data_IF_304226345162
#
_entry.id   IF_304226345162
#
_cell.length_a   1.000
_cell.length_b   1.000
_cell.length_c   1.000
_cell.angle_alpha   90.00
_cell.angle_beta   90.00
_cell.angle_gamma   90.00
#
_symmetry.space_group_name_H-M   'P 1'
#
loop_
_entity.id
_entity.type
_entity.pdbx_description
1 polymer ?
#
# COMPACT_ATOMS: atom_id res chain seq x y z
N UNK A 1 -6.21 -6.33 47.60
CA UNK A 1 -7.12 -5.18 46.18
C UNK A 1 -5.59 -3.99 45.60
N UNK A 2 -4.75 -5.24 44.98
CA UNK A 2 -3.32 -4.44 44.56
C UNK A 2 -3.53 -3.87 42.56
N UNK A 3 -3.73 -2.99 42.88
CA UNK A 3 -4.08 -2.25 41.36
C UNK A 3 -3.04 -2.44 40.51
N UNK A 4 -2.98 -3.40 39.67
CA UNK A 4 -1.68 -3.82 38.56
C UNK A 4 -2.03 -1.96 37.71
N UNK A 5 -1.11 -0.84 38.28
CA UNK A 5 -1.34 -0.05 36.93
C UNK A 5 0.06 -0.29 35.66
N UNK A 6 -1.29 -0.13 34.89
CA UNK A 6 -0.54 -0.54 33.61
C UNK A 6 0.73 0.48 32.80
N UNK A 7 1.84 0.47 32.86
CA UNK A 7 2.72 0.90 32.37
C UNK A 7 2.78 1.45 30.67
N UNK A 8 2.32 2.89 30.29
CA UNK A 8 2.20 3.31 28.86
C UNK A 8 3.39 2.64 27.96
N UNK A 9 3.06 1.69 27.17
CA UNK A 9 3.61 1.00 26.11
C UNK A 9 4.47 2.39 25.34
N UNK A 10 6.30 2.14 24.98
CA UNK A 10 6.64 3.51 23.98
C UNK A 10 5.88 3.61 22.78
N UNK A 11 6.27 4.70 22.53
CA UNK A 11 5.44 4.84 21.11
C UNK A 11 6.49 4.73 19.62
N UNK A 12 7.21 3.65 19.85
CA UNK A 12 8.54 3.62 19.07
C UNK A 12 8.23 1.55 18.64
N UNK A 13 8.26 0.86 19.24
CA UNK A 13 7.43 -0.15 19.15
C UNK A 13 6.71 -0.73 17.48
N UNK A 14 7.99 -1.47 16.64
CA UNK A 14 6.83 -2.01 15.55
C UNK A 14 5.66 -2.91 16.53
N UNK A 15 4.66 -3.30 15.78
CA UNK A 15 3.81 -4.14 15.94
C UNK A 15 4.07 -5.79 16.52
N UNK A 16 4.09 -6.33 17.45
CA UNK A 16 4.75 -7.90 17.27
C UNK A 16 3.95 -8.55 16.35
N UNK A 17 5.06 -8.94 15.26
CA UNK A 17 4.44 -9.89 13.89
C UNK A 17 3.19 -10.61 14.53
N UNK A 18 3.26 -11.38 15.66
CA UNK A 18 1.92 -12.06 15.72
C UNK A 18 0.60 -11.24 15.85
N UNK A 19 0.72 -9.83 15.82
CA UNK A 19 -0.62 -8.82 15.93
C UNK A 19 -0.66 -8.52 14.33
N UNK A 20 0.36 -8.76 13.60
CA UNK A 20 0.16 -8.77 12.13
C UNK A 20 -0.79 -9.52 11.64
N UNK A 21 0.24 -10.90 12.03
CA UNK A 21 -0.12 -12.12 11.37
C UNK A 21 -1.40 -12.55 11.93
N UNK A 22 -1.88 -12.17 12.80
CA UNK A 22 -3.38 -12.17 13.76
C UNK A 22 -4.38 -11.73 12.81
N UNK A 23 -4.66 -10.57 12.47
CA UNK A 23 -5.06 -9.69 11.81
C UNK A 23 -5.36 -10.35 10.24
N UNK A 24 -4.11 -10.49 9.41
CA UNK A 24 -4.71 -11.35 8.26
C UNK A 24 -5.26 -12.62 8.11
N UNK A 25 -5.08 -13.56 9.62
CA UNK A 25 -5.82 -14.67 9.84
C UNK A 25 -7.55 -14.01 9.44
N UNK A 26 -7.99 -12.72 9.31
CA UNK A 26 -9.60 -11.85 9.95
C UNK A 26 -9.56 -12.38 8.54
N UNK A 27 -9.15 -12.27 7.32
CA UNK A 27 -9.16 -11.78 6.12
C UNK A 27 -10.16 -13.09 5.61
N UNK A 28 -11.82 -12.12 4.61
CA UNK A 28 -12.72 -12.94 4.23
C UNK A 28 -13.17 -12.51 2.98
N UNK A 29 -13.66 -13.54 2.14
CA UNK A 29 -13.59 -12.74 0.93
C UNK A 29 -14.94 -11.90 1.01
N UNK A 30 -14.95 -10.76 -0.08
CA UNK A 30 -15.97 -9.27 0.41
C UNK A 30 -16.85 -9.44 -0.56
N UNK A 31 -16.08 -9.67 -2.00
CA UNK A 31 -16.72 -9.41 -3.39
C UNK A 31 -15.90 -10.12 -4.87
N UNK A 32 -15.85 -10.05 -5.97
CA UNK A 32 -15.76 -10.05 -7.44
C UNK A 32 -16.07 -9.48 -8.35
N UNK A 33 -15.42 -8.08 -8.85
CA UNK A 33 -15.92 -7.60 -9.85
C UNK A 33 -14.86 -7.79 -11.02
N UNK A 34 -15.58 -7.78 -12.22
CA UNK A 34 -14.74 -7.81 -13.58
C UNK A 34 -14.39 -6.55 -14.32
N UNK A 35 -14.38 -5.15 -13.34
CA UNK A 35 -14.25 -3.83 -13.88
C UNK A 35 -14.38 -3.03 -12.85
N UNK A 36 -13.22 -2.18 -13.09
CA UNK A 36 -13.39 -0.87 -11.76
C UNK A 36 -15.31 -0.42 -11.46
N UNK A 37 -15.73 -0.48 -12.53
CA UNK A 37 -16.76 0.72 -12.04
C UNK A 37 -17.98 -0.84 -11.29
N UNK A 38 -17.77 -1.62 -11.03
CA UNK A 38 -18.60 -2.92 -10.36
C UNK A 38 -17.94 -2.92 -8.81
N UNK A 39 -16.51 -2.36 -8.56
CA UNK A 39 -16.05 -2.14 -7.35
C UNK A 39 -16.55 -1.42 -6.57
N UNK A 40 -17.45 -1.65 -5.05
CA UNK A 40 -17.49 -1.18 -4.13
C UNK A 40 -16.64 0.28 -4.03
N UNK A 41 -17.11 1.30 -3.18
CA UNK A 41 -16.81 2.48 -2.69
C UNK A 41 -16.25 2.01 -1.39
N UNK A 42 -15.37 1.64 -0.72
CA UNK A 42 -14.73 1.48 0.16
C UNK A 42 -13.67 2.75 0.77
N UNK A 43 -14.29 3.39 1.89
CA UNK A 43 -13.07 4.54 2.76
C UNK A 43 -12.32 3.81 3.28
N UNK A 44 -11.73 2.15 3.69
CA UNK A 44 -10.46 1.98 4.57
C UNK A 44 -9.31 1.62 3.64
N UNK A 45 -8.09 1.71 3.90
CA UNK A 45 -6.75 1.18 3.06
C UNK A 45 -7.34 0.14 2.44
N UNK A 46 -6.66 0.34 1.22
CA UNK A 46 -6.60 -0.99 0.19
C UNK A 46 -4.49 -1.29 -0.09
N UNK A 47 -4.79 -2.58 -0.19
CA UNK A 47 -3.35 -3.01 -1.03
C UNK A 47 -3.50 -3.93 -1.71
N UNK A 48 -3.10 -3.70 -2.78
CA UNK A 48 -3.37 -4.75 -4.12
C UNK A 48 -2.21 -5.89 -4.57
N UNK A 49 -2.60 -6.78 -4.81
CA UNK A 49 -1.38 -8.06 -5.32
C UNK A 49 -2.00 -7.57 -6.57
N UNK A 50 -0.76 -7.80 -7.87
CA UNK A 50 -0.21 -7.52 -8.84
C UNK A 50 0.76 -8.50 -9.11
N UNK A 51 1.04 -9.23 -10.28
CA UNK A 51 2.05 -9.99 -10.94
C UNK A 51 1.73 -11.11 -11.82
N UNK A 52 2.35 -11.60 -13.03
CA UNK A 52 2.36 -12.48 -13.59
C UNK A 52 1.27 -13.55 -13.26
N UNK A 53 0.80 -13.97 -14.73
CA UNK A 53 0.06 -15.36 -14.05
C UNK A 53 1.32 -16.19 -13.84
N UNK A 54 0.66 -17.05 -12.88
CA UNK A 54 1.51 -18.21 -12.35
C UNK A 54 3.00 -17.81 -11.31
N UNK A 55 2.50 -16.57 -11.03
CA UNK A 55 3.51 -16.28 -9.92
C UNK A 55 3.78 -16.47 -8.93
N UNK A 56 2.41 -16.64 -8.40
CA UNK A 56 2.15 -17.33 -7.15
C UNK A 56 1.74 -16.17 -6.57
N UNK A 57 0.90 -14.97 -6.82
CA UNK A 57 -0.30 -14.69 -6.23
C UNK A 57 -1.27 -15.09 -5.51
N UNK A 58 -1.98 -15.70 -5.79
CA UNK A 58 -3.30 -16.15 -4.62
C UNK A 58 -2.35 -17.63 -3.94
N UNK A 59 -1.36 -18.16 -4.26
CA UNK A 59 -0.80 -19.06 -3.05
C UNK A 59 0.18 -18.26 -1.89
N UNK A 60 0.24 -16.90 -2.44
CA UNK A 60 0.82 -16.18 -1.29
C UNK A 60 -0.39 -15.57 -0.19
N UNK A 61 -1.21 -14.41 -1.35
CA UNK A 61 -2.78 -14.23 -0.15
C UNK A 61 -2.85 -15.48 0.67
N UNK A 62 -3.21 -16.77 0.23
CA UNK A 62 -3.63 -17.41 1.16
C UNK A 62 -2.40 -18.35 2.28
N UNK A 63 -0.92 -17.63 1.80
CA UNK A 63 -0.09 -18.36 2.83
C UNK A 63 -0.06 -17.14 4.20
N UNK A 64 -0.09 -15.55 3.44
CA UNK A 64 -0.37 -14.46 4.43
C UNK A 64 -1.25 -15.10 5.22
N UNK A 65 -2.55 -15.09 4.95
CA UNK A 65 -3.82 -15.13 5.90
C UNK A 65 -4.23 -16.30 6.67
N UNK A 66 -3.10 -17.69 6.28
CA UNK A 66 -3.20 -18.67 6.78
C UNK A 66 -4.08 -19.47 6.15
N UNK A 67 -4.99 -19.12 5.33
CA UNK A 67 -6.11 -19.71 4.83
C UNK A 67 -5.84 -20.78 3.45
N UNK A 68 -6.31 -21.89 3.50
CA UNK A 68 -6.43 -22.84 2.04
C UNK A 68 -7.38 -22.16 0.76
N UNK A 69 -8.24 -21.59 0.70
CA UNK A 69 -9.23 -21.44 0.05
C UNK A 69 -9.97 -19.84 -0.55
N UNK A 70 -9.28 -19.23 0.13
CA UNK A 70 -9.22 -17.60 -0.05
C UNK A 70 -9.11 -17.15 -1.02
N UNK A 71 -8.20 -17.25 -1.76
CA UNK A 71 -7.88 -16.72 -3.09
C UNK A 71 -7.62 -17.72 -3.88
N UNK A 72 -8.63 -18.53 -4.81
CA UNK A 72 -8.56 -19.57 -5.89
C UNK A 72 -7.16 -19.71 -6.71
N UNK A 73 -5.94 -20.73 -6.04
CA UNK A 73 -5.27 -20.97 -6.66
C UNK A 73 -5.20 -21.83 -7.49
N UNK A 74 -5.75 -21.15 -8.93
CA UNK A 74 -6.11 -22.26 -10.27
C UNK A 74 -4.74 -22.31 -10.93
N UNK A 75 -4.22 -23.78 -10.90
CA UNK A 75 -3.64 -23.93 -11.96
C UNK A 75 -3.65 -23.93 -13.73
N UNK A 76 -4.33 -23.47 -13.70
CA UNK A 76 -5.47 -23.72 -15.24
C UNK A 76 -5.06 -21.33 -15.06
N UNK A 77 -4.23 -20.95 -15.87
CA UNK A 77 -3.89 -19.84 -16.11
C UNK A 77 -5.10 -18.96 -17.20
N UNK A 78 -5.16 -17.80 -16.78
CA UNK A 78 -6.17 -16.94 -17.47
C UNK A 78 -7.89 -17.15 -16.62
N UNK A 79 -7.99 -17.80 -15.57
CA UNK A 79 -9.30 -18.30 -15.15
C UNK A 79 -9.86 -16.75 -14.35
N UNK A 80 -8.97 -16.29 -13.41
CA UNK A 80 -8.69 -14.98 -12.46
C UNK A 80 -9.10 -14.08 -13.77
N UNK A 81 -10.23 -13.63 -14.08
CA UNK A 81 -9.99 -12.07 -15.17
C UNK A 81 -10.49 -10.83 -14.29
N UNK A 82 -10.91 -11.57 -13.15
CA UNK A 82 -11.99 -10.77 -12.20
C UNK A 82 -11.05 -10.08 -11.12
N UNK A 83 -11.24 -8.63 -10.79
CA UNK A 83 -10.61 -8.36 -9.24
C UNK A 83 -11.41 -9.03 -8.29
N UNK A 84 -10.66 -9.39 -7.31
CA UNK A 84 -11.23 -10.43 -5.85
C UNK A 84 -10.69 -9.08 -4.86
N UNK A 85 -11.65 -8.56 -4.33
CA UNK A 85 -11.98 -8.55 -2.43
C UNK A 85 -11.86 -9.13 -1.53
N UNK A 86 -10.72 -8.55 -0.62
CA UNK A 86 -11.31 -9.78 0.71
C UNK A 86 -10.67 -8.62 1.92
N UNK A 87 -11.95 -8.25 2.61
CA UNK A 87 -12.19 -7.40 3.68
C UNK A 87 -11.43 -8.08 5.04
N UNK A 88 -10.53 -7.33 5.56
CA UNK A 88 -9.47 -7.99 6.81
C UNK A 88 -10.57 -6.46 8.48
N UNK A 89 -9.85 -6.98 9.49
CA UNK A 89 -10.56 -7.01 10.52
C UNK A 89 -11.64 -7.52 11.36
N UNK A 90 -12.14 -7.15 12.67
CA UNK A 90 -12.14 -7.94 13.68
C UNK A 90 -13.27 -7.79 14.10
N UNK A 91 -14.22 -8.13 14.49
CA UNK A 91 -15.92 -8.12 15.33
C UNK A 91 -16.69 -7.29 14.14
N UNK A 92 -16.29 -7.68 13.26
CA UNK A 92 -17.43 -6.97 11.77
C UNK A 92 -17.06 -5.50 11.69
N UNK A 93 -15.89 -4.98 12.09
CA UNK A 93 -15.61 -3.65 11.33
C UNK A 93 -14.37 -3.83 10.57
N UNK A 94 -14.57 -3.66 9.25
CA UNK A 94 -13.58 -4.12 8.22
C UNK A 94 -12.48 -2.83 8.80
N UNK A 95 -11.28 -2.95 8.53
CA UNK A 95 -9.69 -1.68 8.83
C UNK A 95 -9.64 -1.66 7.61
N UNK A 96 -8.89 -2.71 6.64
CA UNK A 96 -8.68 -2.56 5.33
C UNK A 96 -8.71 -3.49 4.41
N UNK A 97 -8.59 -3.38 2.86
CA UNK A 97 -8.94 -4.59 1.93
C UNK A 97 -7.62 -5.03 1.25
N UNK A 98 -7.78 -6.14 0.94
CA UNK A 98 -6.80 -6.42 0.19
C UNK A 98 -7.29 -7.09 -1.21
N UNK A 99 -6.74 -6.64 -2.14
CA UNK A 99 -7.08 -6.76 -3.80
C UNK A 99 -6.33 -8.07 -4.49
N UNK A 100 -6.81 -8.74 -4.99
CA UNK A 100 -5.98 -9.46 -5.80
C UNK A 100 -6.67 -9.26 -6.91
N UNK A 101 -5.79 -8.93 -7.58
CA UNK A 101 -5.61 -8.21 -9.29
C UNK A 101 -5.51 -9.36 -10.44
N UNK A 102 -6.43 -9.14 -11.09
CA UNK A 102 -5.60 -10.74 -12.53
C UNK A 102 -4.29 -10.47 -12.61
N UNK A 103 -3.87 -11.58 -12.89
CA UNK A 103 -2.42 -11.79 -13.24
C UNK A 103 -2.21 -11.47 -14.88
N UNK A 104 -1.38 -10.82 -15.08
CA UNK A 104 -0.57 -10.58 -16.73
C UNK A 104 0.11 -11.93 -17.32
N UNK A 105 0.52 -11.53 -19.00
CA UNK A 105 1.66 -12.02 -19.52
C UNK A 105 1.36 -13.47 -19.69
N UNK A 106 0.22 -14.17 -19.95
CA UNK A 106 -0.65 -15.78 -20.40
C UNK A 106 -0.30 -15.06 -21.96
N UNK A 107 0.58 -16.26 -22.38
CA UNK A 107 0.62 -16.44 -23.99
C UNK A 107 -0.81 -16.72 -25.34
N UNK A 108 -1.33 -17.34 -23.53
CA UNK A 108 -2.68 -17.98 -24.90
C UNK A 108 -3.61 -16.80 -24.48
N UNK A 109 -4.04 -16.01 -23.93
CA UNK A 109 -5.05 -15.30 -24.36
C UNK A 109 -4.77 -14.55 -25.47
N UNK A 110 -6.20 -14.13 -25.85
CA UNK A 110 -6.71 -13.24 -27.31
C UNK A 110 -5.79 -11.68 -26.84
N UNK A 111 -5.13 -10.79 -27.96
CA UNK A 111 -4.70 -9.52 -28.15
C UNK A 111 -5.55 -8.84 -27.29
N UNK A 112 -6.93 -8.65 -27.60
CA UNK A 112 -7.91 -7.90 -27.04
C UNK A 112 -8.51 -7.65 -25.95
N UNK A 113 -8.41 -9.46 -25.04
CA UNK A 113 -8.35 -9.50 -23.52
C UNK A 113 -6.81 -9.20 -22.70
N UNK A 114 -5.91 -9.23 -23.65
CA UNK A 114 -4.60 -8.21 -22.67
C UNK A 114 -4.79 -6.95 -22.64
N UNK A 115 -5.23 -6.18 -23.76
CA UNK A 115 -5.06 -5.05 -24.05
C UNK A 115 -6.53 -4.28 -22.90
N UNK A 116 -7.50 -4.59 -22.48
CA UNK A 116 -8.76 -5.05 -21.49
C UNK A 116 -7.92 -5.35 -20.50
N UNK A 117 -6.87 -6.27 -20.20
CA UNK A 117 -6.53 -6.55 -18.72
C UNK A 117 -5.44 -5.25 -18.57
N UNK A 118 -4.75 -4.39 -19.46
CA UNK A 118 -4.01 -3.52 -19.17
C UNK A 118 -4.64 -2.08 -19.20
N UNK A 119 -5.54 -2.01 -19.70
CA UNK A 119 -6.49 -1.03 -18.98
C UNK A 119 -7.24 -1.11 -18.28
N UNK A 120 -7.82 -2.13 -17.76
CA UNK A 120 -8.13 -2.49 -15.97
C UNK A 120 -7.27 -2.60 -15.19
N UNK A 121 -6.25 -2.52 -15.73
CA UNK A 121 -4.67 -2.67 -14.52
C UNK A 121 -4.54 -1.16 -14.12
N UNK A 122 -4.19 -0.04 -15.16
CA UNK A 122 -3.56 0.58 -15.01
C UNK A 122 -4.75 1.75 -14.68
N UNK A 123 -6.13 1.52 -15.20
CA UNK A 123 -6.91 1.97 -14.85
C UNK A 123 -7.41 2.13 -13.01
N UNK A 124 -7.23 1.24 -12.41
CA UNK A 124 -7.29 0.56 -10.86
C UNK A 124 -5.90 1.14 -10.21
N UNK A 125 -4.82 0.91 -11.01
CA UNK A 125 -3.58 1.41 -9.84
C UNK A 125 -3.86 2.84 -10.28
N UNK A 126 -3.88 3.40 -11.11
CA UNK A 126 -3.96 5.36 -11.34
C UNK A 126 -5.29 5.72 -10.65
N UNK A 127 -6.34 5.13 -10.53
CA UNK A 127 -7.77 6.38 -10.04
C UNK A 127 -7.98 5.49 -8.55
N UNK A 128 -7.56 4.81 -8.00
CA UNK A 128 -8.34 4.04 -7.01
C UNK A 128 -7.91 4.56 -5.82
N UNK A 129 -8.71 5.59 -5.17
CA UNK A 129 -8.76 6.55 -4.18
C UNK A 129 -8.02 6.12 -2.88
N UNK A 130 -8.77 4.77 -2.48
CA UNK A 130 -7.94 3.98 -0.94
C UNK A 130 -6.87 3.00 -1.53
N UNK A 131 -6.42 3.28 -2.77
CA UNK A 131 -5.34 2.17 -2.79
C UNK A 131 -4.05 2.73 -2.18
N UNK A 132 -3.23 2.25 -0.94
CA UNK A 132 -2.50 2.72 0.05
C UNK A 132 -1.22 1.88 -0.61
N UNK A 133 -1.09 0.63 -1.04
CA UNK A 133 0.05 0.05 -1.14
C UNK A 133 0.08 -0.73 -2.47
N UNK A 134 0.64 -1.08 -3.12
CA UNK A 134 0.99 -2.29 -4.23
C UNK A 134 2.11 -3.74 -4.30
N UNK A 135 1.78 -4.58 -3.97
CA UNK A 135 2.83 -6.04 -3.92
C UNK A 135 2.78 -6.01 -5.02
N UNK A 136 3.94 -5.95 -5.99
CA UNK A 136 4.17 -6.86 -7.05
C UNK A 136 5.05 -7.87 -6.89
N UNK A 137 4.30 -9.26 -7.17
CA UNK A 137 4.75 -10.63 -7.23
C UNK A 137 5.92 -10.78 -8.46
N UNK A 138 7.26 -11.29 -8.27
CA UNK A 138 7.88 -11.44 -9.25
C UNK A 138 8.38 -13.20 -8.95
N UNK A 139 8.69 -13.98 -10.18
CA UNK A 139 9.46 -15.37 -9.47
C UNK A 139 10.71 -14.60 -10.65
N UNK A 140 11.49 -15.03 -9.16
CA UNK A 140 12.97 -14.53 -9.59
C UNK A 140 13.82 -15.47 -10.56
N UNK A 141 13.33 -16.72 -10.81
CA UNK A 141 14.07 -17.15 -11.79
C UNK A 141 13.74 -16.48 -13.35
N UNK A 142 12.75 -16.06 -13.40
CA UNK A 142 12.84 -15.20 -14.36
C UNK A 142 13.12 -13.76 -14.79
N UNK A 143 13.15 -12.89 -13.69
CA UNK A 143 13.45 -11.87 -13.50
C UNK A 143 12.06 -10.90 -13.47
N UNK A 144 12.54 -9.53 -13.88
CA UNK A 144 11.23 -8.68 -14.08
C UNK A 144 11.27 -8.51 -15.75
N UNK A 145 10.53 -8.47 -16.50
CA UNK A 145 10.27 -8.66 -17.72
C UNK A 145 9.37 -7.67 -18.26
N UNK A 146 9.64 -6.87 -19.39
CA UNK A 146 8.86 -5.49 -20.35
C UNK A 146 7.40 -5.15 -19.71
N UNK A 147 6.29 -6.46 -19.20
CA UNK A 147 5.40 -6.16 -18.68
C UNK A 147 5.61 -5.65 -17.28
N UNK A 148 6.68 -6.41 -16.10
CA UNK A 148 6.62 -5.94 -14.90
C UNK A 148 7.54 -4.04 -15.11
N UNK A 149 8.05 -3.80 -16.31
CA UNK A 149 8.90 -2.81 -16.31
C UNK A 149 7.49 -1.46 -16.83
N UNK A 150 6.93 -2.08 -17.63
CA UNK A 150 5.40 -1.01 -18.19
C UNK A 150 4.08 -0.71 -16.65
N UNK A 151 4.39 -2.06 -16.22
CA UNK A 151 3.56 -1.29 -14.44
C UNK A 151 4.31 -0.96 -13.65
N UNK A 152 5.80 -0.48 -13.56
CA UNK A 152 6.60 -0.01 -12.89
C UNK A 152 6.35 1.60 -12.72
N UNK A 153 6.68 1.74 -14.44
CA UNK A 153 6.16 2.91 -15.13
C UNK A 153 4.81 3.44 -14.86
N UNK A 154 4.09 2.66 -14.99
CA UNK A 154 2.25 2.85 -14.62
C UNK A 154 2.29 3.27 -13.43
N UNK A 155 2.97 3.02 -12.16
CA UNK A 155 2.73 3.35 -10.89
C UNK A 155 3.45 4.11 -10.01
N UNK A 156 4.84 5.07 -10.99
CA UNK A 156 5.92 5.71 -10.62
C UNK A 156 5.38 7.42 -9.87
N UNK A 157 4.29 7.39 -10.95
CA UNK A 157 3.85 9.10 -10.40
C UNK A 157 3.12 8.51 -8.69
N UNK A 158 2.38 7.43 -8.47
CA UNK A 158 1.66 7.19 -7.56
C UNK A 158 2.59 6.92 -6.01
N UNK A 159 3.85 6.37 -6.73
CA UNK A 159 4.53 5.59 -5.49
C UNK A 159 5.25 7.40 -5.29
N UNK A 160 5.64 8.32 -6.21
CA UNK A 160 6.23 9.60 -5.57
C UNK A 160 4.91 10.23 -5.29
N UNK A 161 3.48 10.51 -5.35
CA UNK A 161 2.35 11.01 -4.14
C UNK A 161 2.26 10.17 -3.00
N UNK A 162 3.45 9.05 -2.40
CA UNK A 162 3.25 8.31 -1.32
C UNK A 162 2.79 7.27 -1.26
N UNK A 163 2.35 6.60 -2.22
CA UNK A 163 1.46 5.15 -2.54
C UNK A 163 3.62 3.92 -2.25
N UNK A 164 2.82 3.30 -1.34
CA UNK A 164 3.82 2.35 -0.90
C UNK A 164 4.16 0.96 -1.95
N UNK A 165 5.50 0.85 -1.83
CA UNK A 165 5.45 -0.55 -3.14
C UNK A 165 6.12 -1.53 -2.93
N UNK A 166 6.13 -2.89 -2.71
CA UNK A 166 7.26 -3.90 -2.44
C UNK A 166 7.07 -4.81 -3.91
N UNK A 167 8.40 -5.32 -4.04
CA UNK A 167 8.74 -6.36 -5.09
C UNK A 167 9.15 -7.66 -4.14
N UNK A 168 7.98 -8.32 -4.37
CA UNK A 168 8.04 -9.73 -3.72
C UNK A 168 8.24 -10.85 -4.38
N UNK A 169 9.63 -11.20 -4.06
CA UNK A 169 10.51 -12.68 -5.01
C UNK A 169 10.00 -13.82 -4.13
N UNK A 170 8.66 -14.32 -5.20
CA UNK A 170 8.24 -15.46 -5.16
C UNK A 170 9.04 -16.39 -5.42
N UNK A 171 8.98 -17.63 -4.77
CA UNK A 171 9.13 -19.25 -5.01
C UNK A 171 11.19 -19.27 -4.88
N UNK A 172 11.31 -18.22 -3.72
CA UNK A 172 12.51 -18.31 -3.09
C UNK A 172 13.10 -19.66 -3.13
N UNK A 173 12.33 -20.87 -2.19
CA UNK A 173 12.67 -22.17 -2.58
C UNK A 173 13.58 -22.97 -3.43
N UNK A 174 13.35 -22.27 -4.46
CA UNK A 174 14.04 -22.44 -5.91
C UNK A 174 15.10 -22.10 -6.14
N UNK A 175 16.03 -20.71 -5.62
CA UNK A 175 16.95 -20.31 -5.88
C UNK A 175 17.82 -21.00 -4.54
N UNK A 176 19.13 -21.34 -4.70
CA UNK A 176 20.81 -21.69 -3.63
C UNK A 176 20.45 -19.66 -3.05
N UNK A 177 21.10 -19.49 -1.77
CA UNK A 177 21.29 -18.66 -1.09
C UNK A 177 21.89 -17.22 -2.18
N UNK A 178 22.99 -17.83 -2.82
CA UNK A 178 23.86 -16.52 -3.70
C UNK A 178 22.99 -16.24 -4.77
N UNK A 179 22.26 -16.87 -5.60
CA UNK A 179 20.98 -16.91 -6.53
C UNK A 179 19.80 -15.50 -6.23
N UNK A 180 19.49 -15.86 -4.78
CA UNK A 180 18.48 -15.55 -4.62
C UNK A 180 19.05 -13.73 -4.32
N UNK A 181 20.06 -13.48 -3.59
CA UNK A 181 20.77 -12.34 -3.21
C UNK A 181 21.19 -11.70 -4.68
N UNK A 182 21.57 -12.50 -5.37
CA UNK A 182 21.75 -11.22 -6.78
C UNK A 182 20.40 -11.18 -7.75
N UNK A 183 19.03 -12.25 -7.32
CA UNK A 183 17.99 -11.58 -8.21
C UNK A 183 17.49 -10.47 -7.07
N UNK A 184 17.97 -10.63 -5.88
CA UNK A 184 17.50 -9.22 -5.05
C UNK A 184 17.75 -7.84 -5.51
N UNK A 185 19.44 -8.18 -5.95
CA UNK A 185 20.08 -6.77 -6.12
C UNK A 185 19.66 -6.44 -7.53
N UNK A 186 19.20 -6.76 -8.35
CA UNK A 186 19.12 -7.08 -9.80
C UNK A 186 17.63 -6.07 -9.62
N UNK A 187 16.37 -7.16 -9.47
CA UNK A 187 15.63 -6.25 -8.91
C UNK A 187 15.34 -5.21 -8.39
N UNK A 188 16.20 -4.96 -7.45
CA UNK A 188 16.41 -3.33 -6.80
C UNK A 188 16.55 -2.27 -7.56
N UNK A 189 17.41 -2.81 -8.07
CA UNK A 189 17.95 -2.00 -9.25
C UNK A 189 17.37 -1.03 -10.17
N UNK A 190 16.34 -2.52 -11.11
CA UNK A 190 15.44 -2.42 -12.26
C UNK A 190 14.12 -1.35 -11.76
N UNK A 191 13.82 -2.15 -10.28
CA UNK A 191 13.03 -1.31 -9.92
C UNK A 191 12.55 0.29 -9.31
N UNK A 192 14.04 0.65 -9.68
CA UNK A 192 14.36 2.50 -9.20
C UNK A 192 14.56 2.79 -7.99
N UNK A 193 14.52 1.40 -6.83
CA UNK A 193 14.80 1.19 -5.56
C UNK A 193 13.69 0.54 -4.96
N UNK A 194 13.10 0.83 -3.83
CA UNK A 194 11.98 0.52 -3.16
C UNK A 194 12.66 -0.43 -2.14
N UNK A 195 11.50 -1.64 -1.99
CA UNK A 195 11.52 -2.06 -0.74
C UNK A 195 11.39 -3.57 -1.68
N UNK A 196 12.50 -4.65 -1.77
CA UNK A 196 12.48 -6.34 -2.31
C UNK A 196 12.52 -6.81 -0.96
N UNK A 197 11.58 -8.26 -1.60
CA UNK A 197 11.33 -8.96 0.14
C UNK A 197 11.72 -10.73 -0.75
N UNK A 198 12.17 -11.44 -0.40
CA UNK A 198 12.65 -13.35 -0.38
C UNK A 198 11.32 -13.52 -0.11
N UNK A 199 10.45 -14.34 -1.00
CA UNK A 199 9.05 -15.19 0.04
C UNK A 199 9.42 -16.63 -0.97
N UNK A 200 8.92 -17.41 0.09
CA UNK A 200 8.61 -18.42 0.08
C UNK A 200 7.23 -19.40 0.77
N UNK A 201 5.95 -19.18 0.10
CA UNK A 201 5.03 -19.96 0.52
C UNK A 201 5.62 -21.45 1.28
N UNK A 202 6.24 -22.04 0.46
CA UNK A 202 6.55 -23.59 0.63
C UNK A 202 7.55 -23.28 2.11
N UNK A 203 8.08 -23.01 2.34
CA UNK A 203 9.05 -22.61 3.27
C UNK A 203 9.00 -21.43 4.54
N UNK A 204 7.91 -21.05 4.05
CA UNK A 204 7.16 -19.56 4.85
C UNK A 204 7.94 -18.56 4.85
N UNK A 205 9.18 -17.91 4.46
CA UNK A 205 9.93 -17.45 4.42
C UNK A 205 9.46 -16.36 4.07
N UNK A 206 9.85 -15.45 4.82
CA UNK A 206 9.70 -13.61 4.32
C UNK A 206 7.74 -13.37 4.54
N UNK A 207 7.46 -14.38 5.25
CA UNK A 207 5.91 -14.33 5.65
C UNK A 207 5.22 -12.87 6.92
N UNK A 208 6.31 -12.99 7.90
CA UNK A 208 5.92 -12.24 9.06
C UNK A 208 6.41 -11.01 8.63
N UNK A 209 7.72 -10.28 7.61
CA UNK A 209 8.21 -9.54 7.20
C UNK A 209 7.22 -8.35 6.47
N UNK A 210 6.41 -9.99 5.39
CA UNK A 210 5.74 -8.60 5.04
C UNK A 210 4.24 -8.33 5.56
N UNK A 211 3.92 -9.65 6.20
CA UNK A 211 2.75 -9.00 7.89
C UNK A 211 2.75 -7.94 8.06
N UNK A 212 4.01 -7.66 8.46
CA UNK A 212 4.30 -6.06 9.25
C UNK A 212 4.27 -5.19 8.33
N UNK A 213 4.66 -5.29 7.04
CA UNK A 213 4.49 -4.29 6.33
C UNK A 213 3.22 -3.68 5.43
N UNK A 214 2.28 -4.98 6.03
CA UNK A 214 0.92 -4.97 5.14
C UNK A 214 0.29 -4.11 6.47
N UNK A 215 0.31 -4.98 7.57
CA UNK A 215 -0.15 -3.86 8.97
C UNK A 215 -0.01 -2.41 9.03
N UNK A 216 1.52 -1.92 8.65
CA UNK A 216 1.48 -0.72 9.18
C UNK A 216 1.15 0.34 7.96
N UNK A 217 1.16 -0.53 6.96
CA UNK A 217 0.33 1.07 5.49
C UNK A 217 -1.05 0.14 5.66
N UNK A 218 -1.85 -0.54 6.52
CA UNK A 218 -3.02 -0.04 6.19
C UNK A 218 -3.59 0.18 7.64
N UNK A 219 -2.64 0.37 8.99
CA UNK A 219 -2.73 1.62 10.37
C UNK A 219 -1.31 2.57 10.37
N UNK A 220 -1.98 3.40 9.11
CA UNK A 220 -0.79 4.84 9.73
C UNK A 220 -1.25 5.55 10.75
N UNK A 221 0.65 5.78 11.45
CA UNK A 221 0.03 5.93 12.70
C UNK A 221 -0.35 7.33 12.59
N UNK A 222 -1.30 7.86 13.34
CA UNK A 222 -1.49 9.15 13.08
C UNK A 222 -0.58 10.42 12.93
N UNK A 223 -0.49 10.60 11.87
CA UNK A 223 0.58 11.90 12.36
C UNK A 223 -0.35 13.11 12.86
N UNK A 224 0.59 13.78 14.18
CA UNK A 224 0.00 14.85 14.69
C UNK A 224 -0.60 15.87 14.04
N UNK A 225 -2.00 16.11 14.21
CA UNK A 225 -2.65 16.92 13.47
C UNK A 225 -1.89 18.34 14.20
N UNK A 226 -1.29 18.88 12.81
CA UNK A 226 -1.02 20.65 13.05
C UNK A 226 -2.10 21.08 13.21
N UNK A 227 -2.50 21.31 14.27
CA UNK A 227 -3.37 22.49 14.66
C UNK A 227 -2.54 23.48 14.03
N UNK A 228 -3.51 24.41 13.25
CA UNK A 228 -3.23 25.57 12.55
C UNK A 228 -2.59 26.38 13.70
N UNK A 229 -1.51 27.26 13.40
CA UNK A 229 -0.92 27.90 14.84
C UNK A 229 -1.83 29.43 14.53
N UNK A 230 -3.16 29.86 16.27
CA UNK A 230 -3.17 30.99 15.97
C UNK A 230 -2.74 31.81 14.88
N UNK A 231 -3.10 32.58 14.45
CA UNK A 231 -2.82 33.80 13.32
C UNK A 231 -2.46 34.51 14.70
N UNK A 232 -1.11 35.52 14.28
CA UNK A 232 -1.18 36.71 15.18
C UNK A 232 -1.88 37.97 15.06
N UNK A 233 -2.30 38.10 16.12
CA UNK A 233 -3.85 39.28 16.21
C UNK A 233 -2.72 40.15 15.87
N UNK A 234 -3.87 41.33 15.19
CA UNK A 234 -2.96 42.86 14.34
C UNK A 234 -3.03 43.27 15.47
N UNK A 235 -1.96 43.97 15.58
CA UNK A 235 -1.88 45.18 16.90
C UNK A 235 -3.22 46.17 16.62
N UNK A 236 -3.81 46.50 17.38
CA UNK A 236 -4.87 47.73 17.25
C UNK A 236 -4.21 49.18 16.78
N UNK A 237 -4.78 49.47 15.50
CA UNK A 237 -3.81 50.91 15.69
C UNK A 237 -4.04 51.67 16.59
N UNK A 238 -3.03 52.79 16.39
CA UNK A 238 -2.70 53.42 17.87
C UNK A 238 -3.74 54.62 17.92
N UNK A 239 -3.70 55.51 19.13
CA UNK A 239 -3.70 56.89 19.46
C UNK A 239 -4.02 57.71 18.83
N UNK A 240 -5.13 58.62 18.91
CA UNK A 240 -5.52 59.42 18.53
C UNK A 240 -4.60 60.68 19.54
N UNK A 241 -3.74 61.19 18.80
CA UNK A 241 -3.07 62.45 19.45
C UNK A 241 -3.65 63.82 19.53
N UNK A 242 -2.98 64.28 21.13
CA UNK A 242 -4.25 65.85 21.44
C UNK A 242 -3.00 66.69 21.26
N UNK A 243 -3.59 67.59 20.56
CA UNK A 243 -3.33 69.04 20.02
C UNK A 243 -2.64 69.79 21.26
N UNK A 244 -1.61 70.69 21.00
CA UNK A 244 -0.92 71.94 21.37
C UNK A 244 0.12 71.81 21.18
N UNK A 245 0.31 72.98 19.95
CA UNK A 245 1.60 73.80 19.96
C UNK A 245 1.86 74.71 18.92
N UNK A 246 0.98 76.26 19.88
CA UNK A 246 1.76 77.48 19.44
C UNK A 246 3.51 77.80 19.74
N UNK A 247 3.84 78.54 19.23
CA UNK A 247 3.76 80.22 18.78
C UNK A 247 4.65 80.27 18.05
N UNK A 248 5.24 82.03 17.52
CA UNK A 248 5.28 83.15 18.51
C UNK A 248 4.81 84.05 17.68
N UNK A 249 4.40 85.71 18.21
CA UNK A 249 4.16 86.95 18.03
C UNK A 249 4.55 87.50 16.75
N UNK A 250 4.13 88.47 15.52
CA UNK A 250 4.49 89.69 15.27
C UNK A 250 3.76 90.24 14.46
N UNK A 251 3.25 91.30 14.03
CA UNK A 251 3.27 92.89 15.00
C UNK A 251 2.67 93.72 14.08
N UNK A 252 2.01 94.85 14.43
CA UNK A 252 1.04 96.08 13.56
C UNK A 252 0.16 96.21 12.24
N UNK A 253 -0.58 96.63 12.65
CA UNK A 253 -1.13 98.06 12.07
C UNK A 253 -2.88 98.09 12.59
#
# INVERSE_FOLDING_TARGET
>A
MTSSASLPLPADAKPDPKIAMGWLHTAKFLTTAPELKHLPRIDVPEIAFVGRSNAGKSTCINTLTQQHRLAFASKTPGRTQSINLFSLGKQGVTDAVLADLPGYGYAAVPKEAKYRWQQVMGNYLQTRDNLQAIVLLCDPRLGLTELDEVLLDVIRPRVEEGLKFLVLLTKSDKLNKTDAAKAMQIVKLQAGGGDVKLFSSLKRQGVEEVAQHLWDWAHPKEKPVKVPKPAPESPADGESDPQASMPPAADLA
#
